data_IF_334810837259
#
_entry.id   IF_334810837259
#
_cell.length_a   1.000
_cell.length_b   1.000
_cell.length_c   1.000
_cell.angle_alpha   90.00
_cell.angle_beta   90.00
_cell.angle_gamma   90.00
#
_symmetry.space_group_name_H-M   'P 1'
#
loop_
_entity.id
_entity.type
_entity.pdbx_description
1 polymer ?
#
# COMPACT_ATOMS: atom_id res chain seq x y z
N UNK A 1 9.46 19.30 -2.51
CA UNK A 1 10.73 18.80 -4.13
C UNK A 1 9.32 18.75 -5.27
N UNK A 2 9.40 18.86 -6.36
CA UNK A 2 8.70 18.77 -7.53
C UNK A 2 9.07 17.37 -7.79
N UNK A 3 8.35 16.48 -7.78
CA UNK A 3 8.53 15.04 -8.03
C UNK A 3 8.93 15.03 -9.64
N UNK A 4 9.76 13.98 -9.98
CA UNK A 4 9.75 14.39 -11.33
C UNK A 4 8.51 13.43 -12.00
N UNK A 5 8.39 14.13 -13.23
CA UNK A 5 7.22 13.82 -14.16
C UNK A 5 7.58 12.23 -14.53
N UNK A 6 6.54 11.26 -14.04
CA UNK A 6 6.61 9.54 -14.85
C UNK A 6 6.29 10.20 -16.64
N UNK A 7 8.07 10.01 -17.05
CA UNK A 7 8.23 9.59 -18.78
C UNK A 7 7.40 8.41 -19.08
N UNK A 8 6.85 8.48 -20.52
CA UNK A 8 6.65 7.00 -21.04
C UNK A 8 7.44 5.93 -20.60
N UNK A 9 9.03 6.35 -21.14
CA UNK A 9 10.30 5.33 -20.28
C UNK A 9 10.34 4.53 -18.89
N UNK A 10 9.67 5.45 -18.25
CA UNK A 10 9.50 4.94 -16.84
C UNK A 10 8.32 4.86 -16.13
N UNK A 11 7.46 4.94 -17.31
CA UNK A 11 5.92 3.94 -17.20
C UNK A 11 6.56 2.19 -17.61
N UNK A 12 6.70 2.15 -18.64
CA UNK A 12 7.18 1.30 -19.43
C UNK A 12 8.11 0.31 -18.26
N UNK A 13 9.43 0.62 -17.80
CA UNK A 13 9.75 0.04 -16.96
C UNK A 13 8.80 -0.38 -15.89
N UNK A 14 8.14 0.57 -15.06
CA UNK A 14 7.18 0.02 -14.09
C UNK A 14 6.22 -0.89 -14.48
N UNK A 15 5.40 -1.40 -15.74
CA UNK A 15 4.94 -2.18 -16.20
C UNK A 15 5.74 -3.49 -16.26
N UNK A 16 7.01 -3.70 -16.26
CA UNK A 16 7.68 -4.79 -16.23
C UNK A 16 8.35 -5.19 -15.43
N UNK A 17 8.23 -4.37 -14.50
CA UNK A 17 8.18 -4.79 -12.61
C UNK A 17 7.64 -5.01 -12.18
N UNK A 18 6.19 -4.47 -12.66
CA UNK A 18 5.06 -4.92 -11.57
C UNK A 18 4.59 -6.43 -12.56
N UNK A 19 4.92 -6.88 -14.00
CA UNK A 19 4.66 -8.09 -14.45
C UNK A 19 6.04 -9.12 -13.83
N UNK A 20 7.30 -8.84 -13.41
CA UNK A 20 7.94 -9.36 -12.91
C UNK A 20 7.68 -9.84 -11.42
N UNK A 21 7.22 -8.68 -10.50
CA UNK A 21 6.24 -8.96 -9.38
C UNK A 21 5.30 -9.95 -9.33
N UNK A 22 4.47 -9.74 -10.38
CA UNK A 22 3.30 -11.11 -10.51
C UNK A 22 3.69 -12.46 -10.71
N UNK A 23 4.83 -12.38 -11.71
CA UNK A 23 5.31 -13.56 -11.76
C UNK A 23 5.86 -14.16 -10.36
N UNK A 24 6.68 -13.39 -9.47
CA UNK A 24 6.99 -13.80 -8.08
C UNK A 24 5.89 -14.47 -7.22
N UNK A 25 4.89 -13.68 -7.27
CA UNK A 25 3.77 -14.18 -6.25
C UNK A 25 3.24 -15.33 -6.67
N UNK A 26 3.05 -15.47 -8.39
CA UNK A 26 2.47 -16.73 -8.61
C UNK A 26 3.77 -18.41 -7.95
N UNK A 27 4.92 -17.77 -8.67
CA UNK A 27 5.86 -18.72 -7.67
C UNK A 27 6.03 -19.08 -6.11
N UNK A 28 5.76 -18.33 -5.99
CA UNK A 28 5.57 -18.10 -4.18
C UNK A 28 4.34 -18.81 -3.80
N UNK A 29 3.20 -18.73 -4.44
CA UNK A 29 2.00 -19.08 -3.80
C UNK A 29 1.99 -20.97 -4.11
N UNK A 30 2.75 -21.18 -5.75
CA UNK A 30 2.39 -22.67 -5.99
C UNK A 30 3.16 -23.09 -5.12
N UNK A 31 4.41 -23.29 -4.75
CA UNK A 31 5.05 -23.48 -3.95
C UNK A 31 4.83 -23.53 -2.52
N UNK A 32 4.40 -22.68 -2.17
CA UNK A 32 3.66 -22.81 -0.77
C UNK A 32 2.48 -23.30 -0.44
N UNK A 33 1.94 -23.45 -1.45
CA UNK A 33 0.57 -24.22 -1.55
C UNK A 33 -0.49 -23.76 -0.64
N UNK A 34 -0.36 -22.42 -0.39
CA UNK A 34 -1.16 -21.84 0.66
C UNK A 34 -1.29 -20.37 0.69
N UNK A 35 -2.07 -19.50 0.41
CA UNK A 35 -1.94 -18.17 0.53
C UNK A 35 -3.18 -17.40 -0.48
N UNK A 36 -2.93 -16.33 -0.57
CA UNK A 36 -3.94 -15.72 -1.39
C UNK A 36 -3.52 -15.10 -2.45
N UNK A 37 -4.53 -14.95 -3.49
CA UNK A 37 -3.67 -14.96 -5.14
C UNK A 37 -4.34 -13.17 -5.69
N UNK A 38 -6.06 -13.02 -5.79
CA UNK A 38 -6.24 -12.09 -6.48
C UNK A 38 -5.80 -10.97 -6.05
N UNK A 39 -6.22 -10.61 -4.63
CA UNK A 39 -5.61 -9.06 -4.16
C UNK A 39 -3.92 -8.48 -4.43
N UNK A 40 -3.11 -9.89 -3.93
CA UNK A 40 -1.72 -9.41 -4.36
C UNK A 40 -1.48 -9.73 -5.60
N UNK A 41 -1.96 -9.92 -6.76
CA UNK A 41 -1.80 -10.04 -8.06
C UNK A 41 -2.42 -8.28 -8.64
N UNK A 42 -3.66 -8.17 -8.43
CA UNK A 42 -4.26 -7.08 -8.53
C UNK A 42 -3.35 -5.30 -7.91
N UNK A 43 -2.73 -5.95 -6.54
CA UNK A 43 -2.00 -4.67 -6.11
C UNK A 43 -0.55 -4.60 -6.73
N UNK A 44 -0.58 -5.43 -7.55
CA UNK A 44 0.83 -5.32 -8.31
C UNK A 44 1.53 -4.06 -8.73
N UNK A 45 0.61 -3.60 -9.15
CA UNK A 45 1.42 -2.30 -10.07
C UNK A 45 1.27 -0.83 -9.12
N UNK A 46 0.84 -0.68 -7.74
CA UNK A 46 0.47 0.22 -6.82
C UNK A 46 1.64 -0.46 -6.19
N UNK A 47 2.19 -1.34 -5.33
CA UNK A 47 3.32 -1.63 -5.00
C UNK A 47 4.81 -1.40 -5.85
N UNK A 48 4.31 -1.43 -7.36
CA UNK A 48 5.63 -1.39 -7.73
C UNK A 48 5.43 0.64 -8.11
N UNK A 49 4.70 1.16 -8.51
CA UNK A 49 4.70 2.54 -8.04
C UNK A 49 5.76 2.98 -7.10
N UNK A 50 4.93 2.55 -5.46
CA UNK A 50 5.59 2.54 -4.37
C UNK A 50 7.09 2.37 -4.02
N UNK A 51 7.34 1.28 -3.92
CA UNK A 51 8.78 0.64 -3.70
C UNK A 51 9.70 0.82 -5.16
N UNK A 52 9.51 1.62 -6.55
CA UNK A 52 10.48 1.81 -7.38
C UNK A 52 10.46 3.48 -7.77
N UNK A 53 9.53 4.43 -7.33
CA UNK A 53 9.31 5.66 -7.52
C UNK A 53 8.82 6.41 -6.17
N UNK A 54 7.87 5.87 -5.38
CA UNK A 54 6.86 7.00 -4.65
C UNK A 54 8.11 7.41 -3.09
N UNK A 55 7.90 5.57 -2.58
CA UNK A 55 8.63 6.16 -1.26
C UNK A 55 10.13 6.25 -1.23
N UNK A 56 10.11 7.07 -0.02
CA UNK A 56 11.59 7.66 0.88
C UNK A 56 12.01 6.58 1.18
N UNK A 57 12.97 5.30 0.83
CA UNK A 57 13.38 4.56 1.58
C UNK A 57 14.85 3.71 0.71
N UNK A 58 15.45 3.31 1.87
CA UNK A 58 16.76 2.96 0.84
C UNK A 58 16.57 1.34 1.66
N UNK A 59 17.00 0.28 0.88
CA UNK A 59 17.05 -1.14 1.34
C UNK A 59 18.81 -1.48 1.86
N UNK A 60 19.54 -0.67 1.86
CA UNK A 60 20.74 -0.92 2.19
C UNK A 60 20.35 -0.32 3.87
N UNK A 61 19.73 0.56 4.23
CA UNK A 61 19.50 1.39 5.29
C UNK A 61 18.28 1.34 5.99
N UNK A 62 17.72 0.16 6.20
CA UNK A 62 16.21 0.22 6.10
C UNK A 62 15.65 0.69 7.45
N UNK A 63 16.35 0.56 8.72
CA UNK A 63 16.12 1.60 9.75
C UNK A 63 16.35 3.02 9.79
N UNK A 64 16.46 4.02 8.62
CA UNK A 64 16.62 5.73 8.19
C UNK A 64 15.28 5.66 9.08
N UNK A 65 15.61 6.96 9.96
CA UNK A 65 14.82 7.42 10.43
C UNK A 65 13.80 8.31 9.84
N UNK A 66 14.19 9.06 8.55
CA UNK A 66 13.56 9.82 8.16
C UNK A 66 12.86 9.68 6.45
N UNK A 67 13.07 8.16 6.37
CA UNK A 67 11.95 7.15 5.76
C UNK A 67 10.70 7.25 5.61
N UNK A 68 9.93 7.30 4.44
CA UNK A 68 8.22 7.04 4.59
C UNK A 68 8.28 5.90 5.44
N UNK A 69 6.94 5.71 6.38
CA UNK A 69 6.64 4.06 6.49
C UNK A 69 5.32 4.07 5.66
N UNK A 70 5.49 2.33 5.63
CA UNK A 70 4.35 2.07 4.50
C UNK A 70 3.74 0.75 5.66
N UNK A 71 2.01 0.94 6.02
CA UNK A 71 1.36 0.08 6.94
C UNK A 71 0.47 -0.92 6.05
N UNK A 72 1.20 -2.21 5.97
CA UNK A 72 -0.29 -3.44 5.36
C UNK A 72 -0.87 -3.12 5.92
N UNK A 73 -2.63 -3.09 6.21
CA UNK A 73 -3.76 -3.43 7.04
C UNK A 73 -4.02 -4.71 6.61
N UNK A 74 -4.17 -4.58 5.62
CA UNK A 74 -4.55 -6.24 4.65
C UNK A 74 -3.63 -7.10 4.49
N UNK A 75 -3.18 -7.57 5.58
CA UNK A 75 -1.79 -8.72 5.88
C UNK A 75 -1.75 -9.93 4.92
N UNK A 76 -3.29 -10.40 4.55
CA UNK A 76 -3.41 -11.28 3.74
C UNK A 76 -2.83 -11.18 2.26
N UNK A 77 -2.60 -9.74 1.61
CA UNK A 77 -1.84 -9.66 0.35
C UNK A 77 -0.52 -9.48 0.63
N UNK A 78 0.28 -10.22 1.46
CA UNK A 78 1.89 -9.97 1.86
C UNK A 78 2.63 -10.54 1.15
N UNK A 79 1.88 -11.65 0.29
CA UNK A 79 2.96 -12.01 -1.58
C UNK A 79 3.31 -10.32 -2.04
N UNK A 80 2.26 -9.65 -2.46
CA UNK A 80 2.90 -8.70 -3.27
C UNK A 80 4.07 -7.92 -2.44
N UNK A 81 3.81 -7.32 -1.36
CA UNK A 81 4.62 -6.94 -0.16
C UNK A 81 5.78 -7.46 -0.80
N UNK A 82 6.40 -8.47 0.03
CA UNK A 82 7.42 -9.47 -0.17
C UNK A 82 8.17 -9.42 -1.30
N UNK A 83 7.68 -9.78 -2.57
CA UNK A 83 8.53 -9.35 -3.93
C UNK A 83 8.25 -7.89 -4.68
N UNK A 84 7.95 -6.82 -4.01
CA UNK A 84 8.18 -5.73 -3.98
C UNK A 84 9.48 -5.21 -3.06
N UNK A 85 9.41 -5.94 -2.36
CA UNK A 85 10.65 -5.79 -1.07
C UNK A 85 11.49 -6.16 -1.30
N UNK A 86 11.88 -7.71 -2.09
CA UNK A 86 13.00 -8.53 -2.56
C UNK A 86 13.50 -7.56 -3.97
N UNK A 87 12.36 -7.67 -5.01
CA UNK A 87 12.69 -7.63 -6.19
C UNK A 87 13.58 -5.68 -5.84
N UNK A 88 13.19 -4.58 -4.75
CA UNK A 88 13.73 -3.40 -4.50
C UNK A 88 15.10 -3.63 -3.92
N UNK A 89 15.40 -4.61 -3.28
CA UNK A 89 16.75 -5.06 -2.68
C UNK A 89 16.98 -5.42 -1.11
N UNK A 90 15.42 -5.55 -0.64
CA UNK A 90 15.64 -5.50 1.40
C UNK A 90 16.38 -7.27 1.36
N UNK A 91 16.04 -7.78 0.54
CA UNK A 91 16.53 -9.37 0.57
C UNK A 91 16.64 -10.21 -0.84
N UNK A 92 17.13 -11.38 -1.10
CA UNK A 92 17.36 -11.85 -2.44
C UNK A 92 15.87 -12.64 -2.82
N UNK A 93 15.44 -12.55 -4.36
CA UNK A 93 14.66 -13.09 -4.59
C UNK A 93 14.14 -14.18 -4.47
N UNK A 94 15.05 -15.33 -4.27
CA UNK A 94 15.01 -16.59 -4.32
C UNK A 94 14.76 -16.89 -2.71
N UNK A 95 14.52 -16.10 -1.98
CA UNK A 95 14.06 -16.17 -0.42
C UNK A 95 12.37 -16.18 -0.83
N UNK A 96 12.00 -15.51 -1.51
CA UNK A 96 10.20 -16.17 -2.19
C UNK A 96 10.24 -16.95 -1.90
N UNK A 97 10.64 -18.29 -2.20
CA UNK A 97 9.95 -19.50 -2.60
C UNK A 97 9.82 -20.03 -1.01
N UNK A 98 10.18 -19.84 0.18
CA UNK A 98 10.09 -19.88 1.60
C UNK A 98 8.99 -19.52 1.97
N UNK A 99 8.11 -18.74 1.98
CA UNK A 99 6.60 -18.00 1.89
C UNK A 99 5.77 -19.36 3.01
N UNK A 100 5.53 -18.78 3.84
CA UNK A 100 5.05 -20.06 5.01
C UNK A 100 6.00 -21.11 5.31
N UNK A 101 6.58 -21.39 4.93
CA UNK A 101 7.60 -22.38 4.62
C UNK A 101 8.14 -22.49 7.19
N UNK A 102 8.19 -24.03 7.39
CA UNK A 102 8.30 -23.55 8.98
C UNK A 102 10.42 -22.60 8.97
N UNK A 103 10.17 -22.08 10.24
CA UNK A 103 11.47 -21.29 10.08
C UNK A 103 11.78 -20.49 9.15
N UNK A 104 10.86 -19.80 7.92
CA UNK A 104 11.07 -18.60 6.94
C UNK A 104 10.53 -17.38 8.00
N UNK A 105 11.11 -16.45 7.53
CA UNK A 105 10.77 -14.90 7.74
C UNK A 105 9.85 -14.63 7.19
N UNK A 106 9.41 -14.98 5.90
CA UNK A 106 8.28 -14.92 5.18
C UNK A 106 7.19 -15.41 5.86
N UNK A 107 6.31 -14.90 6.57
CA UNK A 107 5.34 -15.33 7.20
C UNK A 107 3.97 -14.74 6.83
N UNK A 108 2.89 -15.98 6.74
CA UNK A 108 1.60 -15.80 5.52
C UNK A 108 1.14 -14.26 6.13
N UNK A 109 1.24 -14.01 6.93
CA UNK A 109 0.77 -12.53 7.09
C UNK A 109 2.09 -11.91 7.68
N UNK A 110 2.20 -10.77 7.57
CA UNK A 110 3.73 -9.99 8.08
C UNK A 110 3.47 -9.86 9.09
N UNK A 111 5.08 -10.17 9.57
CA UNK A 111 5.70 -10.19 11.04
C UNK A 111 7.09 -9.50 11.43
N UNK A 112 6.32 -8.20 12.18
CA UNK A 112 7.68 -7.72 11.97
C UNK A 112 9.29 -8.23 12.84
N UNK A 113 9.19 -8.65 13.76
CA UNK A 113 9.95 -9.48 14.59
C UNK A 113 10.47 -10.41 13.92
N UNK A 114 9.74 -11.20 12.73
CA UNK A 114 10.57 -12.18 11.64
C UNK A 114 11.75 -11.27 10.52
N UNK A 115 10.18 -10.35 10.24
CA UNK A 115 10.83 -9.18 9.21
C UNK A 115 11.38 -7.91 9.62
N UNK A 116 12.24 -7.60 10.18
CA UNK A 116 12.33 -6.08 11.11
C UNK A 116 12.52 -4.98 10.24
N UNK A 117 12.16 -5.20 9.14
CA UNK A 117 12.35 -3.87 7.38
C UNK A 117 10.56 -3.55 7.90
N UNK A 118 9.55 -4.42 8.49
CA UNK A 118 8.14 -4.22 8.25
C UNK A 118 8.01 -3.16 9.45
N UNK A 119 7.20 -2.12 9.08
CA UNK A 119 6.49 -0.88 10.02
C UNK A 119 5.78 -1.65 11.07
N UNK A 120 4.95 -2.51 10.64
CA UNK A 120 3.27 -3.54 11.33
C UNK A 120 3.90 -4.88 11.44
N UNK A 121 3.27 -5.87 12.59
CA UNK A 121 2.76 -6.72 12.24
C UNK A 121 1.25 -7.15 11.66
N UNK A 122 0.63 -7.01 10.97
CA UNK A 122 -0.82 -7.50 9.96
C UNK A 122 -1.23 -8.94 9.94
N UNK A 123 -2.43 -9.05 10.47
CA UNK A 123 -3.25 -10.37 10.31
C UNK A 123 -4.86 -9.81 10.58
N UNK A 124 -5.37 -8.83 11.79
CA UNK A 124 -6.59 -8.52 12.46
C UNK A 124 -6.49 -7.32 11.56
N UNK A 125 -7.49 -7.46 10.58
CA UNK A 125 -8.27 -7.03 9.63
C UNK A 125 -8.90 -4.94 10.17
N UNK A 126 -8.53 -4.39 9.89
CA UNK A 126 -8.82 -2.85 10.78
C UNK A 126 -8.17 -2.49 11.43
N UNK A 127 -7.15 -2.95 11.92
CA UNK A 127 -5.78 -2.43 12.96
C UNK A 127 -4.92 -1.70 12.35
N UNK A 128 -4.45 -1.94 10.95
CA UNK A 128 -3.29 -1.02 11.02
C UNK A 128 -3.89 0.50 10.23
N UNK A 129 -4.93 0.66 10.11
CA UNK A 129 -5.45 2.40 9.88
C UNK A 129 -4.97 2.64 11.26
N UNK A 130 -5.31 2.60 12.65
CA UNK A 130 -5.47 2.80 13.59
C UNK A 130 -3.50 2.69 14.07
N UNK A 131 -2.63 2.12 13.49
CA UNK A 131 -1.32 2.12 14.09
C UNK A 131 -0.94 3.32 13.00
N UNK A 132 -0.93 3.47 11.36
CA UNK A 132 -0.31 4.63 11.02
C UNK A 132 -1.28 5.88 11.53
N UNK A 133 -2.53 5.69 11.86
CA UNK A 133 -2.69 6.91 12.53
C UNK A 133 -2.16 7.68 13.80
N UNK A 134 -1.81 6.70 14.54
CA UNK A 134 -0.63 6.69 15.98
C UNK A 134 0.60 7.53 15.62
N UNK A 135 1.54 6.72 14.16
CA UNK A 135 2.53 6.85 13.64
C UNK A 135 2.10 8.28 12.85
N UNK A 136 1.62 8.63 12.37
CA UNK A 136 1.16 10.27 11.65
C UNK A 136 1.00 11.14 12.95
N UNK A 137 0.09 10.87 13.84
CA UNK A 137 0.03 11.89 14.94
C UNK A 137 1.47 11.98 15.76
N UNK A 138 2.51 11.00 15.97
CA UNK A 138 3.40 11.09 16.83
C UNK A 138 4.79 11.86 15.74
N UNK A 139 4.90 11.97 14.76
CA UNK A 139 5.64 12.77 13.86
C UNK A 139 4.73 14.16 13.56
N UNK A 140 3.09 14.40 13.62
CA UNK A 140 2.64 15.85 13.65
C UNK A 140 3.09 16.80 15.56
N UNK A 141 3.41 15.50 16.49
CA UNK A 141 3.76 16.03 17.87
C UNK A 141 5.08 16.23 17.83
N UNK A 142 6.30 15.82 17.45
CA UNK A 142 7.43 15.88 17.12
C UNK A 142 7.87 17.05 16.36
N UNK A 143 7.29 17.40 15.19
CA UNK A 143 7.46 18.25 14.49
C UNK A 143 6.72 20.02 14.82
N UNK A 144 5.66 19.64 15.92
CA UNK A 144 5.41 20.79 16.72
C UNK A 144 6.44 21.04 18.08
N UNK A 145 6.70 20.11 18.62
CA UNK A 145 7.90 20.62 20.25
C UNK A 145 8.95 20.67 19.08
N UNK A 146 9.47 20.90 17.77
CA UNK A 146 11.09 21.44 17.63
C UNK A 146 10.41 22.64 16.98
N UNK A 147 9.38 23.07 16.90
CA UNK A 147 8.97 24.40 16.08
C UNK A 147 8.53 25.40 17.81
N UNK A 148 8.61 25.13 18.86
CA UNK A 148 8.38 25.59 19.94
C UNK A 148 9.95 25.93 20.83
N UNK A 149 10.51 24.84 20.00
CA UNK A 149 11.59 25.03 20.94
C UNK A 149 13.15 26.04 20.10
N UNK A 150 12.58 26.08 18.65
CA UNK A 150 13.10 27.04 17.79
C UNK A 150 12.90 28.73 18.08
N UNK A 151 11.60 29.00 18.81
CA UNK A 151 11.07 29.68 19.11
C UNK A 151 11.76 30.64 20.29
N UNK A 152 12.32 29.87 21.13
CA UNK A 152 13.03 30.34 22.24
C UNK A 152 14.48 31.09 22.07
N UNK A 153 15.07 31.32 21.03
CA UNK A 153 16.09 31.52 20.71
C UNK A 153 16.54 32.65 19.38
N UNK A 154 14.98 33.19 18.79
CA UNK A 154 15.34 33.98 18.15
C UNK A 154 13.75 34.50 17.89
N UNK A 155 14.54 36.03 18.44
CA UNK A 155 13.68 37.39 17.80
C UNK A 155 14.10 37.66 16.38
N UNK A 156 12.83 37.86 16.05
CA UNK A 156 12.69 38.19 15.03
C UNK A 156 12.52 37.58 13.31
N UNK A 157 11.30 36.97 12.76
CA UNK A 157 10.75 37.24 11.53
C UNK A 157 9.20 36.57 11.66
N UNK A 158 8.56 37.61 12.15
CA UNK A 158 7.02 37.00 11.88
C UNK A 158 6.34 37.67 10.25
N UNK A 159 6.78 36.38 9.72
CA UNK A 159 5.90 36.47 7.99
C UNK A 159 4.58 35.96 8.45
N UNK A 160 3.48 36.29 8.29
CA UNK A 160 2.07 35.98 7.95
C UNK A 160 2.03 34.29 8.26
N UNK A 161 1.27 33.95 9.42
CA UNK A 161 0.28 33.44 10.09
C UNK A 161 -0.03 32.03 9.51
N UNK A 162 1.16 31.56 8.79
CA UNK A 162 0.93 29.97 7.84
C UNK A 162 2.44 28.98 8.38
N UNK A 163 2.52 28.57 9.40
CA UNK A 163 2.98 26.98 9.61
C UNK A 163 3.08 26.38 8.73
N UNK A 164 3.51 26.17 7.33
CA UNK A 164 3.40 25.34 6.22
C UNK A 164 3.93 23.97 6.98
N UNK A 165 3.70 23.12 7.93
CA UNK A 165 4.24 22.21 8.64
C UNK A 165 4.29 21.14 6.83
N UNK A 166 5.56 21.03 6.31
CA UNK A 166 5.82 20.21 5.18
C UNK A 166 6.36 19.28 6.11
N UNK A 167 5.31 18.34 5.92
CA UNK A 167 5.83 16.41 6.48
C UNK A 167 7.21 15.93 6.24
N UNK A 168 8.03 15.86 7.48
CA UNK A 168 9.21 15.35 7.24
C UNK A 168 9.34 13.97 6.69
N UNK A 169 8.17 13.05 6.55
CA UNK A 169 7.64 11.89 6.29
C UNK A 169 6.81 11.64 5.78
N UNK A 170 5.93 10.89 4.76
CA UNK A 170 4.24 10.28 4.84
C UNK A 170 4.56 9.00 5.43
N UNK A 171 3.38 8.97 6.44
CA UNK A 171 2.20 7.78 6.64
C UNK A 171 1.84 6.69 5.46
N UNK A 172 1.76 5.59 5.26
CA UNK A 172 1.07 5.57 3.84
C UNK A 172 0.45 4.22 4.60
N UNK A 173 -0.92 3.82 4.43
CA UNK A 173 -1.74 2.29 4.89
C UNK A 173 -2.41 1.97 3.56
N UNK A 174 -2.09 0.87 3.39
CA UNK A 174 -2.96 0.15 2.39
C UNK A 174 -3.98 -0.75 3.13
N UNK A 175 -5.33 -0.65 2.56
CA UNK A 175 -6.42 -1.60 3.43
C UNK A 175 -7.06 -2.49 2.37
N UNK A 176 -7.73 -3.36 2.75
CA UNK A 176 -8.40 -3.85 1.48
C UNK A 176 -10.42 -3.61 1.71
N UNK A 177 -11.04 -3.39 0.74
CA UNK A 177 -12.55 -2.72 0.84
C UNK A 177 -13.48 -3.34 1.47
N UNK A 178 -13.23 -5.25 1.78
CA UNK A 178 -13.81 -5.95 2.66
C UNK A 178 -13.45 -5.66 3.77
N UNK A 179 -12.08 -4.71 4.59
CA UNK A 179 -11.65 -4.78 5.74
C UNK A 179 -12.38 -3.51 6.15
N UNK A 180 -12.56 -2.84 5.55
CA UNK A 180 -13.60 -1.50 5.64
C UNK A 180 -15.36 -2.21 6.66
N UNK A 181 -15.31 -3.43 6.27
CA UNK A 181 -16.34 -3.61 7.44
C UNK A 181 -16.41 -3.54 8.91
N UNK A 182 -14.19 -3.89 9.49
CA UNK A 182 -14.60 -3.40 10.61
C UNK A 182 -14.41 -2.05 11.64
N UNK A 183 -15.10 -2.22 12.34
CA UNK A 183 -15.45 -1.32 12.83
C UNK A 183 -13.88 0.28 13.20
N UNK A 184 -13.29 -0.66 13.65
CA UNK A 184 -12.10 0.12 14.23
C UNK A 184 -11.19 1.01 12.60
N UNK A 185 -11.56 1.03 11.74
CA UNK A 185 -11.06 1.46 10.91
C UNK A 185 -12.25 3.01 10.91
N UNK A 186 -13.37 3.17 10.96
CA UNK A 186 -14.14 4.41 11.43
C UNK A 186 -13.84 4.97 12.22
N UNK A 187 -13.33 4.50 13.39
CA UNK A 187 -13.06 5.23 14.51
C UNK A 187 -11.56 6.11 14.25
N UNK A 188 -10.75 5.11 13.45
CA UNK A 188 -9.41 5.46 12.55
C UNK A 188 -9.36 7.02 11.80
N UNK A 189 -10.61 6.71 10.94
CA UNK A 189 -10.53 8.17 10.16
C UNK A 189 -11.18 8.95 10.99
N UNK A 190 -12.59 8.90 11.82
CA UNK A 190 -12.71 9.64 12.39
C UNK A 190 -11.78 10.48 13.28
N UNK A 191 -11.27 10.10 13.85
CA UNK A 191 -9.61 10.39 14.85
C UNK A 191 -8.71 11.23 14.17
N UNK A 192 -8.48 10.41 12.77
CA UNK A 192 -7.20 11.48 11.89
C UNK A 192 -8.19 12.71 11.74
N UNK A 193 -9.38 12.53 10.52
CA UNK A 193 -9.78 13.99 10.43
C UNK A 193 -9.94 15.43 11.43
N UNK A 194 -9.90 14.88 12.81
CA UNK A 194 -10.57 15.50 13.68
C UNK A 194 -9.12 15.89 13.66
N UNK A 195 -8.04 15.20 14.22
CA UNK A 195 -6.46 15.88 14.18
C UNK A 195 -5.90 16.34 12.85
N UNK A 196 -6.47 16.19 11.51
CA UNK A 196 -6.19 16.96 10.63
C UNK A 196 -4.49 16.27 10.45
N UNK A 197 -4.24 15.06 10.12
CA UNK A 197 -3.24 14.52 9.82
C UNK A 197 -2.78 14.44 8.23
N UNK A 198 -2.02 15.41 7.55
CA UNK A 198 -2.04 15.95 6.49
C UNK A 198 -0.67 15.02 5.53
N UNK A 199 0.15 14.02 6.78
CA UNK A 199 1.17 13.20 6.53
C UNK A 199 0.64 12.10 6.72
N UNK A 200 -1.06 11.74 6.61
CA UNK A 200 -1.66 10.10 6.25
C UNK A 200 -2.19 9.71 4.87
N UNK A 201 -1.57 8.94 4.36
CA UNK A 201 -2.66 8.86 2.92
C UNK A 201 -2.89 7.20 3.05
N UNK A 202 -3.70 7.13 2.91
CA UNK A 202 -4.65 6.01 3.04
C UNK A 202 -4.89 5.46 1.62
N UNK A 203 -4.44 4.10 1.00
CA UNK A 203 -5.10 3.39 -0.50
C UNK A 203 -6.10 2.37 -0.37
N UNK A 204 -7.23 2.55 -0.26
CA UNK A 204 -7.87 1.36 -0.58
C UNK A 204 -8.00 0.60 -2.05
N UNK A 205 -7.63 -0.89 -1.40
CA UNK A 205 -7.64 -1.69 -2.68
C UNK A 205 -9.48 -2.42 -2.89
N UNK A 206 -9.88 -1.30 -3.72
CA UNK A 206 -11.35 -1.04 -4.36
C UNK A 206 -11.46 -2.34 -5.17
N UNK A 207 -11.11 -3.68 -4.67
CA UNK A 207 -11.20 -4.64 -5.83
C UNK A 207 -12.47 -5.50 -5.93
N UNK A 208 -13.92 -4.84 -5.10
CA UNK A 208 -15.28 -5.36 -4.80
C UNK A 208 -15.07 -6.94 -4.72
N UNK A 209 -14.02 -7.19 -3.98
CA UNK A 209 -14.14 -8.78 -3.83
C UNK A 209 -14.05 -8.98 -2.41
N UNK A 210 -13.95 -10.01 -1.39
CA UNK A 210 -13.95 -10.76 -0.16
C UNK A 210 -14.17 -12.23 -0.06
N UNK A 211 -13.52 -12.56 1.11
CA UNK A 211 -13.54 -14.53 0.63
C UNK A 211 -14.69 -15.08 0.28
N UNK A 212 -16.26 -14.34 0.80
CA UNK A 212 -17.56 -15.25 0.89
C UNK A 212 -17.76 -14.40 -0.80
N UNK A 213 -17.58 -13.51 -1.08
CA UNK A 213 -18.49 -13.19 -2.42
C UNK A 213 -18.14 -11.70 -2.91
N UNK A 214 -18.71 -10.80 -3.34
CA UNK A 214 -18.79 -9.43 -4.11
C UNK A 214 -18.81 -8.51 -2.99
N UNK A 215 -18.42 -7.65 -2.38
CA UNK A 215 -18.19 -6.91 -1.18
C UNK A 215 -19.58 -6.07 -1.15
N UNK A 216 -20.15 -5.38 -2.18
CA UNK A 216 -21.38 -4.84 -2.44
C UNK A 216 -22.58 -5.79 -2.67
N UNK A 217 -22.61 -7.23 -2.03
CA UNK A 217 -23.72 -8.01 -1.70
C UNK A 217 -23.67 -8.86 -0.31
N UNK A 218 -21.81 -8.57 0.06
CA UNK A 218 -21.37 -9.01 1.45
C UNK A 218 -21.87 -8.00 2.48
N UNK A 219 -21.48 -6.83 2.35
CA UNK A 219 -21.92 -5.72 3.40
C UNK A 219 -21.21 -4.75 2.64
N UNK A 220 -22.28 -3.65 2.59
CA UNK A 220 -22.11 -2.59 0.90
C UNK A 220 -21.70 -1.45 2.06
N UNK A 221 -20.44 -0.83 1.01
CA UNK A 221 -19.77 -0.02 1.20
C UNK A 221 -20.01 1.35 1.03
N UNK A 222 -20.86 1.20 -0.63
CA UNK A 222 -21.25 2.54 -0.83
C UNK A 222 -22.18 3.70 -0.18
N UNK A 223 -21.96 4.62 -0.43
CA UNK A 223 -21.25 5.52 -1.09
C UNK A 223 -20.31 5.40 -0.33
N UNK A 224 -18.76 4.60 -0.36
CA UNK A 224 -17.51 5.08 -0.20
C UNK A 224 -17.16 6.44 0.29
N UNK A 225 -17.04 6.81 -0.78
CA UNK A 225 -16.33 8.19 -0.83
C UNK A 225 -16.85 9.28 -0.14
N UNK A 226 -18.17 9.55 -0.13
CA UNK A 226 -18.92 10.57 0.71
C UNK A 226 -18.83 10.37 2.06
N UNK A 227 -19.01 8.94 2.66
CA UNK A 227 -18.84 8.66 4.22
C UNK A 227 -17.69 8.73 4.43
N UNK A 228 -16.27 8.95 3.78
CA UNK A 228 -15.00 9.23 4.59
C UNK A 228 -15.14 10.84 3.96
N UNK A 229 -15.37 11.67 3.31
CA UNK A 229 -15.29 12.83 3.39
C UNK A 229 -16.03 13.62 4.05
N UNK A 230 -17.51 13.12 4.77
CA UNK A 230 -17.78 13.56 6.07
C UNK A 230 -16.91 13.34 7.16
N UNK A 231 -15.94 12.28 7.22
CA UNK A 231 -14.70 12.61 8.54
C UNK A 231 -13.77 13.65 8.03
N UNK A 232 -14.08 14.44 7.35
CA UNK A 232 -12.82 15.67 7.39
C UNK A 232 -11.52 15.26 6.04
N UNK A 233 -12.04 13.74 5.57
CA UNK A 233 -10.41 13.73 4.32
C UNK A 233 -10.69 13.96 3.42
N UNK A 234 -9.46 14.05 2.72
CA UNK A 234 -9.63 14.68 1.31
C UNK A 234 -9.66 13.20 0.62
N UNK A 235 -10.83 12.81 -0.22
CA UNK A 235 -10.88 11.70 -1.14
C UNK A 235 -10.49 11.53 -2.57
N UNK A 236 -9.91 10.79 -3.29
CA UNK A 236 -9.28 10.84 -4.63
C UNK A 236 -9.75 9.37 -5.27
N UNK A 237 -10.49 9.45 -6.22
CA UNK A 237 -10.74 8.12 -6.61
C UNK A 237 -9.83 7.92 -7.98
N UNK A 238 -9.25 6.83 -8.11
CA UNK A 238 -8.20 6.49 -9.48
C UNK A 238 -7.92 5.03 -9.72
N UNK A 239 -7.80 5.29 -11.27
CA UNK A 239 -7.75 3.51 -11.66
C UNK A 239 -6.46 2.66 -12.04
N UNK A 240 -6.40 1.86 -10.70
CA UNK A 240 -5.27 1.52 -9.97
C UNK A 240 -4.20 0.61 -10.80
N UNK A 241 -4.43 0.64 -12.08
CA UNK A 241 -4.04 0.21 -13.10
C UNK A 241 -3.01 0.79 -14.34
N UNK A 242 -3.48 2.11 -14.12
CA UNK A 242 -3.12 3.06 -14.30
C UNK A 242 -1.43 4.11 -13.93
N UNK A 243 -0.16 3.57 -14.06
CA UNK A 243 0.72 4.54 -13.24
C UNK A 243 1.43 6.05 -13.33
N UNK A 244 0.55 6.32 -14.79
CA UNK A 244 0.30 8.16 -14.79
C UNK A 244 -0.92 8.19 -13.59
N UNK A 245 -1.77 7.90 -13.93
CA UNK A 245 -2.94 8.65 -13.10
C UNK A 245 -2.54 8.00 -11.71
N UNK A 246 -2.34 6.99 -10.86
CA UNK A 246 -1.91 6.64 -9.79
C UNK A 246 -0.93 7.90 -9.17
N UNK A 247 0.64 7.83 -9.99
CA UNK A 247 1.20 9.03 -9.33
C UNK A 247 0.75 10.27 -9.37
N UNK A 248 0.14 10.73 -10.62
CA UNK A 248 -0.53 12.46 -9.99
C UNK A 248 -1.98 12.29 -9.22
N UNK A 249 -2.63 11.06 -8.33
CA UNK A 249 -2.85 10.78 -7.50
C UNK A 249 -2.19 10.99 -6.27
N UNK A 250 -1.27 10.20 -6.25
CA UNK A 250 -0.40 10.57 -4.83
C UNK A 250 -0.31 12.14 -4.91
N UNK A 251 1.26 12.34 -6.10
CA UNK A 251 1.21 14.10 -5.82
C UNK A 251 0.08 15.29 -5.47
N UNK A 252 -1.46 14.85 -5.47
CA UNK A 252 -2.08 15.59 -4.76
C UNK A 252 -2.84 15.50 -4.17
N UNK A 253 -2.12 13.65 -3.53
CA UNK A 253 -2.57 13.64 -1.81
C UNK A 253 -1.20 14.30 -0.95
N UNK A 254 -0.24 13.97 -1.95
CA UNK A 254 1.15 14.56 -1.19
C UNK A 254 1.14 16.27 -1.00
N UNK A 255 0.49 16.91 -1.56
CA UNK A 255 -0.33 18.20 -1.28
C UNK A 255 -1.33 18.63 -0.58
N UNK A 256 -1.68 17.40 -0.42
CA UNK A 256 -2.91 18.11 0.53
C UNK A 256 -2.34 18.03 2.05
N UNK A 257 -1.54 18.60 2.78
CA UNK A 257 -1.32 19.52 3.91
C UNK A 257 -1.89 19.31 5.00
N UNK A 258 -3.09 19.49 5.07
CA UNK A 258 -4.21 20.04 6.20
C UNK A 258 -5.89 19.27 6.90
N UNK A 259 -4.98 18.18 5.25
CA UNK A 259 -6.33 16.92 6.00
C UNK A 259 -5.27 15.38 5.82
N UNK A 260 -6.37 14.60 6.27
CA UNK A 260 -5.70 13.11 5.94
C UNK A 260 -6.30 12.99 4.34
N UNK A 261 -5.54 12.03 3.34
CA UNK A 261 -5.95 11.58 2.40
C UNK A 261 -6.68 9.63 2.10
N UNK A 262 -7.34 9.94 1.83
CA UNK A 262 -7.90 8.26 1.13
C UNK A 262 -7.88 8.42 -0.39
N UNK A 263 -7.25 7.63 -1.04
CA UNK A 263 -7.22 7.05 -2.57
C UNK A 263 -8.00 6.20 -2.43
N UNK A 264 -8.77 5.98 -3.52
CA UNK A 264 -9.89 4.32 -3.46
C UNK A 264 -9.22 4.15 -4.91
N UNK A 265 -8.58 3.07 -4.89
CA UNK A 265 -8.06 2.84 -5.79
C UNK A 265 -8.48 1.06 -6.71
N UNK A 266 -9.41 1.31 -7.77
CA UNK A 266 -10.08 0.78 -8.47
C UNK A 266 -9.30 -0.11 -9.32
N UNK A 267 -9.15 -1.52 -8.67
CA UNK A 267 -8.22 -2.80 -8.84
C UNK A 267 -8.98 -3.85 -9.36
N UNK A 268 -8.19 -4.54 -10.44
CA UNK A 268 -8.79 -5.53 -11.15
C UNK A 268 -7.80 -7.08 -10.30
N UNK A 269 -9.20 -7.61 -9.34
CA UNK A 269 -8.68 -8.98 -8.44
C UNK A 269 -7.86 -9.79 -9.46
N UNK A 270 -7.14 -10.71 -9.06
CA UNK A 270 -5.70 -11.60 -10.26
C UNK A 270 -5.55 -10.64 -11.43
N UNK A 271 -5.29 -9.80 -11.44
CA UNK A 271 -5.02 -8.74 -12.93
C UNK A 271 -3.35 -9.56 -13.16
N UNK A 272 -3.79 -9.41 -14.68
CA UNK A 272 -3.05 -10.18 -15.63
C UNK A 272 -2.92 -11.78 -15.74
N UNK A 273 -3.52 -12.24 -15.20
CA UNK A 273 -4.34 -14.21 -15.53
C UNK A 273 -5.65 -14.12 -15.57
N UNK A 274 -5.71 -13.69 -16.78
CA UNK A 274 -7.77 -13.91 -17.47
C UNK A 274 -8.39 -14.74 -16.51
N UNK A 275 -7.99 -15.86 -15.85
CA UNK A 275 -9.04 -17.12 -15.17
C UNK A 275 -8.83 -16.46 -14.04
N UNK A 276 -7.83 -15.89 -13.00
CA UNK A 276 -8.23 -15.14 -12.21
C UNK A 276 -8.90 -13.74 -11.41
N UNK A 277 -8.86 -13.06 -12.91
CA UNK A 277 -9.08 -11.92 -13.05
C UNK A 277 -10.91 -11.85 -12.59
N UNK A 278 -11.32 -10.94 -11.96
CA UNK A 278 -12.47 -10.29 -11.30
C UNK A 278 -13.13 -11.83 -10.70
N UNK A 279 -12.64 -13.14 -9.89
CA UNK A 279 -13.24 -14.04 -9.55
C UNK A 279 -12.91 -14.13 -8.22
N UNK A 280 -13.97 -13.93 -7.48
CA UNK A 280 -13.60 -13.58 -5.74
C UNK A 280 -13.12 -14.97 -5.31
N UNK A 281 -13.67 -16.47 -5.96
CA UNK A 281 -13.02 -17.63 -5.73
C UNK A 281 -11.36 -17.60 -5.55
N UNK A 282 -10.82 -16.53 -6.24
CA UNK A 282 -9.30 -16.73 -5.75
C UNK A 282 -8.93 -15.61 -5.04
N UNK A 283 -9.81 -15.12 -3.96
CA UNK A 283 -9.13 -14.17 -3.34
C UNK A 283 -8.39 -15.07 -1.69
N UNK A 284 -8.78 -16.15 -1.35
CA UNK A 284 -7.94 -16.72 -0.58
C UNK A 284 -7.65 -18.35 -1.03
N UNK A 285 -7.39 -18.43 -2.36
CA UNK A 285 -6.96 -19.69 -3.07
C UNK A 285 -5.80 -19.46 -3.29
N UNK A 286 -4.63 -20.50 -3.65
CA UNK A 286 -3.44 -20.07 -4.34
C UNK A 286 -3.64 -21.44 -5.49
N UNK A 287 -2.58 -20.96 -6.63
CA UNK A 287 -3.22 -21.58 -7.72
C UNK A 287 -2.31 -23.10 -7.39
N UNK A 288 -2.90 -24.15 -7.94
CA UNK A 288 -2.11 -25.36 -8.11
C UNK A 288 -0.89 -25.21 -9.14
N UNK A 289 -0.12 -26.67 -9.58
CA UNK A 289 1.20 -26.01 -9.85
C UNK A 289 1.09 -26.03 -11.59
N UNK A 290 -0.06 -26.52 -12.10
CA UNK A 290 -0.80 -26.56 -13.03
C UNK A 290 -1.52 -25.41 -13.88
N UNK A 291 -2.04 -24.79 -12.82
CA UNK A 291 -2.78 -23.20 -12.68
C UNK A 291 -2.00 -22.47 -12.84
N UNK A 292 -0.48 -23.06 -12.16
CA UNK A 292 0.53 -21.59 -11.76
C UNK A 292 1.24 -21.26 -12.91
N UNK A 293 1.60 -22.38 -13.44
CA UNK A 293 2.23 -23.03 -14.72
C UNK A 293 1.26 -22.20 -15.64
N UNK A 294 0.65 -22.29 -16.19
CA UNK A 294 -0.66 -21.65 -17.53
C UNK A 294 -0.67 -19.97 -16.96
N UNK A 295 -1.13 -19.76 -15.50
CA UNK A 295 -0.68 -17.87 -15.10
C UNK A 295 0.73 -17.21 -15.51
N UNK A 296 2.00 -18.10 -15.47
CA UNK A 296 3.49 -17.97 -15.84
C UNK A 296 3.30 -18.01 -17.44
N UNK A 297 2.67 -18.54 -18.43
CA UNK A 297 2.72 -18.39 -19.56
C UNK A 297 2.34 -17.06 -20.17
N UNK A 298 0.63 -16.77 -19.36
CA UNK A 298 -0.05 -15.53 -20.01
C UNK A 298 1.20 -14.63 -19.39
N UNK A 299 1.75 -14.54 -18.09
CA UNK A 299 2.48 -13.22 -17.68
C UNK A 299 3.54 -12.87 -18.42
N UNK A 300 4.41 -14.55 -19.11
CA UNK A 300 5.27 -14.23 -19.85
C UNK A 300 5.20 -13.31 -21.30
N UNK A 301 3.94 -13.78 -22.08
CA UNK A 301 3.44 -13.57 -23.12
C UNK A 301 3.17 -11.77 -22.73
N UNK A 302 2.92 -11.23 -22.06
CA UNK A 302 2.70 -9.87 -21.88
C UNK A 302 3.56 -9.09 -21.90
N UNK A 303 5.20 -9.80 -21.21
CA UNK A 303 6.22 -9.14 -21.11
C UNK A 303 6.61 -9.01 -22.22
N UNK A 304 6.45 -9.79 -23.19
CA UNK A 304 6.99 -9.62 -24.73
C UNK A 304 6.31 -8.51 -25.76
N UNK A 305 5.36 -7.96 -25.10
CA UNK A 305 4.41 -7.31 -26.09
C UNK A 305 4.64 -5.65 -25.94
N UNK A 306 5.19 -5.64 -24.23
CA UNK A 306 5.94 -4.08 -23.61
C UNK A 306 7.16 -4.26 -24.56
#
# INVERSE_FOLDING_TARGET
>A
MLMAFLSEAKIKNLEIKANDIRQSIIEMLVEAGSGHTAGPLGMADIFTLFYFHILRHDPKNPSWSERDRLILSNGHICPVLYAAMAHSGYFPVEELKTLRKFGSRLQGHPHREFLPYLENSSGPLGSGLSQAVGMAMADKIDILSMDENKNSDVSSVKSNGSTTLTASRYIYCFLGDGELDEGNNWEAFMFAGKNKLGNLIAVVDRNNIQIDGITEKIMPLEPLGDKIRAFNWYVIDVYGHDFKALNEAIEEAQAMYNKPVLIIAHTVPGKGVKNFERDYRWHGKPPTKEEGEKALRELKEFRSMV
#
